data_IF_780816148774
#
_entry.id   IF_780816148774
#
_cell.length_a   1.000
_cell.length_b   1.000
_cell.length_c   1.000
_cell.angle_alpha   90.00
_cell.angle_beta   90.00
_cell.angle_gamma   90.00
#
_symmetry.space_group_name_H-M   'P 1'
#
loop_
_entity.id
_entity.type
_entity.pdbx_description
1 polymer ?
#
# COMPACT_ATOMS: atom_id res chain seq x y z
N UNK A 1 -8.83 -41.70 15.06
CA UNK A 1 -8.51 -40.12 15.24
C UNK A 1 -9.04 -39.59 14.55
N UNK A 2 -9.66 -37.66 15.03
CA UNK A 2 -10.17 -37.05 14.75
C UNK A 2 -9.59 -36.77 13.70
N UNK A 3 -9.99 -37.36 12.00
CA UNK A 3 -9.37 -36.23 11.25
C UNK A 3 -9.54 -35.27 10.88
N UNK A 4 -8.98 -34.29 10.31
CA UNK A 4 -9.29 -32.93 10.28
C UNK A 4 -10.12 -32.80 8.68
N UNK A 5 -11.24 -32.38 8.73
CA UNK A 5 -11.75 -32.30 7.46
C UNK A 5 -11.48 -30.77 6.66
N UNK A 6 -10.75 -31.02 5.68
CA UNK A 6 -10.78 -29.66 4.60
C UNK A 6 -12.30 -28.94 4.16
N UNK A 7 -12.27 -27.47 4.99
CA UNK A 7 -13.73 -27.10 4.21
C UNK A 7 -13.60 -26.82 2.35
N UNK A 8 -14.43 -27.00 1.61
CA UNK A 8 -14.03 -27.61 0.20
C UNK A 8 -14.85 -26.34 -0.50
N UNK A 9 -16.15 -25.95 0.04
CA UNK A 9 -17.47 -25.13 -0.52
C UNK A 9 -18.64 -24.93 0.89
N UNK A 10 -19.15 -23.89 0.09
CA UNK A 10 -20.49 -23.38 1.08
C UNK A 10 -21.24 -23.00 0.13
N UNK A 11 -22.94 -23.59 0.18
CA UNK A 11 -23.63 -22.95 -0.77
C UNK A 11 -24.91 -22.95 0.32
N UNK A 12 -26.10 -21.42 -0.11
CA UNK A 12 -27.28 -21.15 0.20
C UNK A 12 -28.16 -21.35 -0.53
N UNK A 13 -29.29 -21.26 0.08
CA UNK A 13 -30.84 -20.94 -0.38
C UNK A 13 -31.43 -19.95 0.16
N UNK A 14 -31.92 -19.08 -0.56
CA UNK A 14 -33.17 -17.99 0.67
C UNK A 14 -34.28 -18.44 -0.38
N UNK A 15 -35.16 -19.22 0.04
CA UNK A 15 -36.59 -18.93 -0.43
C UNK A 15 -37.94 -19.24 0.22
N UNK A 16 -38.50 -18.63 -0.16
CA UNK A 16 -40.44 -18.86 0.53
C UNK A 16 -41.05 -19.50 0.29
N UNK A 17 -41.33 -20.37 1.35
CA UNK A 17 -41.76 -21.91 1.96
C UNK A 17 -43.51 -22.11 1.93
N UNK A 18 -44.08 -22.18 0.84
CA UNK A 18 -45.68 -22.75 1.58
C UNK A 18 -45.52 -23.75 2.61
N UNK A 19 -46.92 -24.09 2.97
CA UNK A 19 -47.35 -25.40 3.65
C UNK A 19 -46.79 -26.56 2.86
N UNK A 20 -46.21 -26.93 3.63
CA UNK A 20 -45.93 -28.45 2.72
C UNK A 20 -44.71 -28.95 2.56
N UNK A 21 -44.06 -30.53 1.95
CA UNK A 21 -42.64 -30.60 1.54
C UNK A 21 -41.96 -29.90 0.16
N UNK A 22 -41.04 -29.33 0.51
CA UNK A 22 -40.38 -28.81 -0.70
C UNK A 22 -38.95 -29.42 -0.62
N UNK A 23 -38.56 -29.52 -1.70
CA UNK A 23 -37.29 -29.73 -2.47
C UNK A 23 -36.52 -28.55 -2.64
N UNK A 24 -35.36 -28.16 -1.79
CA UNK A 24 -34.23 -27.18 -2.17
C UNK A 24 -33.18 -27.45 -3.08
N UNK A 25 -32.45 -27.27 -3.90
CA UNK A 25 -31.43 -27.11 -4.63
C UNK A 25 -30.32 -26.52 -3.76
N UNK A 26 -29.44 -27.02 -3.57
CA UNK A 26 -27.72 -25.85 -3.28
C UNK A 26 -26.92 -26.49 -4.17
N UNK A 27 -26.38 -25.77 -4.94
CA UNK A 27 -25.43 -25.72 -5.56
C UNK A 27 -23.72 -25.84 -5.31
N UNK A 28 -23.33 -26.12 -5.41
CA UNK A 28 -21.82 -26.44 -4.97
C UNK A 28 -20.66 -25.95 -6.01
N UNK A 29 -19.55 -25.57 -5.62
CA UNK A 29 -18.71 -25.24 -7.13
C UNK A 29 -17.66 -26.29 -7.12
N UNK A 30 -17.68 -26.85 -8.60
CA UNK A 30 -17.15 -28.16 -9.09
C UNK A 30 -16.41 -27.58 -9.62
N UNK A 31 -15.42 -26.23 -9.67
CA UNK A 31 -13.79 -25.82 -9.75
C UNK A 31 -13.16 -26.58 -8.52
N UNK A 32 -13.81 -26.04 -7.12
CA UNK A 32 -13.39 -25.87 -5.99
C UNK A 32 -13.35 -27.65 -5.61
N UNK A 33 -14.24 -28.47 -6.34
CA UNK A 33 -14.19 -29.49 -5.54
C UNK A 33 -12.89 -30.61 -7.09
N UNK A 34 -12.97 -30.44 -8.12
CA UNK A 34 -12.00 -30.59 -8.93
C UNK A 34 -10.24 -30.43 -8.39
N UNK A 35 -10.57 -29.32 -8.01
CA UNK A 35 -8.73 -29.15 -7.24
C UNK A 35 -8.67 -29.59 -5.83
N UNK A 36 -9.48 -30.44 -5.29
CA UNK A 36 -9.05 -31.14 -4.20
C UNK A 36 -8.37 -32.50 -4.15
N UNK A 37 -8.17 -33.28 -5.81
CA UNK A 37 -7.86 -34.19 -6.39
C UNK A 37 -8.64 -35.74 -5.65
N UNK A 38 -9.70 -35.27 -4.74
CA UNK A 38 -10.24 -36.27 -4.34
C UNK A 38 -11.55 -36.95 -5.07
N UNK A 39 -11.37 -38.61 -4.97
CA UNK A 39 -11.92 -39.01 -5.47
C UNK A 39 -13.41 -40.10 -4.02
N UNK A 40 -14.17 -39.69 -4.63
CA UNK A 40 -15.30 -40.45 -2.96
C UNK A 40 -16.37 -39.86 -2.38
N UNK A 41 -17.33 -40.01 -1.20
CA UNK A 41 -18.25 -39.25 -0.69
C UNK A 41 -18.08 -37.97 -0.53
N UNK A 42 -18.09 -36.98 -0.29
CA UNK A 42 -18.40 -35.99 0.30
C UNK A 42 -19.43 -35.79 1.35
N UNK A 43 -18.63 -35.11 2.55
CA UNK A 43 -19.67 -34.59 3.73
C UNK A 43 -20.11 -33.18 3.74
N UNK A 44 -21.51 -32.83 4.16
CA UNK A 44 -22.35 -32.00 4.23
C UNK A 44 -22.97 -31.37 5.25
N UNK A 45 -23.18 -30.31 5.99
CA UNK A 45 -23.59 -29.79 6.77
C UNK A 45 -24.76 -29.03 6.88
N UNK A 46 -25.94 -29.28 6.75
CA UNK A 46 -27.04 -28.65 6.74
C UNK A 46 -27.22 -27.95 7.23
N UNK A 47 -27.66 -26.81 7.35
CA UNK A 47 -28.21 -25.51 8.26
C UNK A 47 -29.42 -25.01 7.64
N UNK A 48 -30.64 -25.24 8.32
CA UNK A 48 -31.84 -24.34 8.25
C UNK A 48 -32.17 -23.50 9.05
N UNK A 49 -32.34 -21.78 8.59
CA UNK A 49 -32.90 -20.85 9.00
C UNK A 49 -34.10 -19.95 8.47
N UNK A 50 -34.70 -19.66 9.88
CA UNK A 50 -35.69 -18.61 9.97
C UNK A 50 -35.07 -17.10 9.12
N UNK A 51 -35.31 -16.11 8.65
CA UNK A 51 -35.02 -15.21 8.41
C UNK A 51 -34.98 -13.60 8.73
N UNK A 52 -36.26 -13.65 9.56
CA UNK A 52 -36.29 -12.19 9.91
C UNK A 52 -35.54 -12.26 11.36
N UNK A 53 -35.29 -13.78 11.68
CA UNK A 53 -34.66 -13.33 13.35
C UNK A 53 -33.58 -13.84 13.23
N UNK A 54 -32.82 -14.48 12.05
CA UNK A 54 -31.67 -15.59 11.35
C UNK A 54 -31.58 -16.68 12.65
N UNK A 55 -32.92 -17.13 13.21
CA UNK A 55 -32.84 -18.12 13.81
C UNK A 55 -32.82 -19.89 13.52
N UNK A 56 -31.91 -19.97 13.48
CA UNK A 56 -31.62 -21.65 13.39
C UNK A 56 -32.24 -22.61 13.70
N UNK A 57 -33.37 -23.33 12.85
CA UNK A 57 -34.46 -24.25 13.15
C UNK A 57 -33.46 -25.94 13.15
N UNK A 58 -32.79 -26.20 12.11
CA UNK A 58 -32.95 -27.42 12.01
C UNK A 58 -31.14 -27.33 11.70
N UNK A 59 -30.72 -28.92 12.10
CA UNK A 59 -29.28 -29.17 11.39
C UNK A 59 -28.81 -30.35 11.12
N UNK A 60 -28.44 -30.81 9.84
CA UNK A 60 -27.96 -32.47 10.10
C UNK A 60 -26.62 -32.52 9.30
N UNK A 61 -26.37 -33.43 9.06
CA UNK A 61 -25.13 -34.18 8.17
C UNK A 61 -25.73 -34.77 7.11
N UNK A 62 -25.05 -34.63 5.87
CA UNK A 62 -25.29 -35.47 5.02
C UNK A 62 -23.94 -36.20 4.20
N UNK A 63 -23.88 -37.83 3.78
CA UNK A 63 -22.62 -37.92 2.81
C UNK A 63 -23.38 -38.07 1.45
N UNK A 64 -22.71 -37.01 0.41
CA UNK A 64 -23.14 -37.34 -0.79
C UNK A 64 -22.97 -39.03 -1.45
N UNK A 65 -23.30 -39.13 -2.28
CA UNK A 65 -22.58 -40.48 -3.28
C UNK A 65 -21.08 -40.30 -3.22
N UNK A 66 -20.30 -41.38 -4.01
CA UNK A 66 -19.03 -41.19 -4.68
C UNK A 66 -18.70 -40.89 -6.06
N UNK A 67 -18.13 -39.20 -6.23
CA UNK A 67 -17.79 -38.62 -7.00
C UNK A 67 -16.24 -38.96 -7.76
N UNK A 68 -15.79 -38.71 -8.98
CA UNK A 68 -14.61 -38.65 -9.14
C UNK A 68 -14.13 -37.11 -9.29
N UNK A 69 -13.13 -36.26 -8.61
CA UNK A 69 -13.13 -34.79 -8.81
C UNK A 69 -12.93 -34.79 -10.41
N UNK A 70 -12.43 -35.36 -11.28
CA UNK A 70 -12.71 -35.58 -12.80
C UNK A 70 -13.98 -35.51 -13.35
N UNK A 71 -14.90 -35.75 -12.57
CA UNK A 71 -16.58 -35.55 -12.59
C UNK A 71 -16.92 -34.07 -12.96
N UNK A 72 -16.24 -33.16 -12.04
CA UNK A 72 -16.45 -32.05 -11.79
C UNK A 72 -15.80 -31.04 -12.83
N UNK A 73 -15.77 -29.76 -13.30
CA UNK A 73 -15.46 -28.92 -14.16
C UNK A 73 -14.10 -28.48 -14.03
N UNK A 74 -13.24 -28.68 -14.81
CA UNK A 74 -11.59 -28.00 -14.67
C UNK A 74 -11.64 -26.51 -14.69
N UNK A 75 -10.57 -26.03 -14.00
CA UNK A 75 -10.13 -24.70 -14.33
C UNK A 75 -10.24 -24.27 -15.50
N UNK A 76 -10.70 -22.77 -15.56
CA UNK A 76 -10.30 -22.34 -16.81
C UNK A 76 -8.88 -22.17 -17.10
N UNK A 77 -8.14 -21.60 -15.96
CA UNK A 77 -6.42 -21.62 -15.63
C UNK A 77 -6.07 -22.28 -15.19
N UNK A 78 -4.93 -22.53 -14.76
CA UNK A 78 -4.11 -23.06 -13.26
C UNK A 78 -2.50 -22.88 -13.98
N UNK A 79 -2.24 -22.77 -12.86
CA UNK A 79 -0.51 -22.52 -12.56
C UNK A 79 0.14 -23.95 -13.37
N UNK A 80 1.76 -23.58 -14.22
CA UNK A 80 2.43 -24.29 -15.48
C UNK A 80 3.41 -25.09 -14.28
N UNK A 81 3.92 -23.92 -12.93
CA UNK A 81 4.76 -24.23 -11.81
C UNK A 81 6.22 -23.52 -12.93
N UNK A 82 6.21 -22.92 -14.25
CA UNK A 82 7.29 -22.18 -14.81
C UNK A 82 7.28 -21.01 -14.07
N UNK A 83 8.71 -20.62 -13.73
CA UNK A 83 8.91 -19.35 -12.70
C UNK A 83 10.33 -18.94 -13.24
N UNK A 84 10.30 -17.65 -13.40
CA UNK A 84 11.82 -16.86 -13.70
C UNK A 84 11.60 -15.87 -12.96
N UNK A 85 12.77 -14.98 -12.59
CA UNK A 85 12.93 -13.71 -11.62
C UNK A 85 13.84 -13.15 -11.91
N UNK A 86 13.82 -11.41 -11.94
CA UNK A 86 14.89 -10.76 -12.12
C UNK A 86 15.10 -9.35 -11.64
N UNK A 87 15.78 -8.77 -11.20
CA UNK A 87 16.14 -7.24 -10.68
C UNK A 87 15.49 -6.47 -12.09
N UNK A 88 14.38 -5.32 -11.61
CA UNK A 88 14.28 -4.20 -13.02
C UNK A 88 14.42 -3.34 -12.55
N UNK A 89 15.18 -2.54 -13.24
CA UNK A 89 15.27 -1.24 -12.86
C UNK A 89 14.90 -0.40 -14.28
N UNK A 90 13.89 1.18 -13.46
CA UNK A 90 12.71 1.46 -14.26
C UNK A 90 13.43 2.62 -14.60
N UNK A 91 14.32 3.09 -14.13
CA UNK A 91 14.67 4.74 -13.97
C UNK A 91 16.21 4.90 -14.26
N UNK A 92 16.41 3.66 -14.66
CA UNK A 92 18.16 3.43 -14.96
C UNK A 92 19.36 3.99 -14.31
N UNK A 93 19.08 3.68 -13.11
CA UNK A 93 20.06 4.30 -11.66
C UNK A 93 21.16 3.17 -11.06
N UNK A 94 20.94 1.99 -11.91
CA UNK A 94 21.94 0.85 -11.69
C UNK A 94 21.21 -0.17 -10.06
N UNK A 95 19.84 0.97 -9.91
CA UNK A 95 19.29 0.17 -8.84
C UNK A 95 18.66 -0.96 -9.24
N UNK A 96 17.42 -1.95 -8.35
CA UNK A 96 16.31 -2.38 -8.65
C UNK A 96 15.43 -1.96 -8.31
N UNK A 97 14.40 -1.26 -9.20
CA UNK A 97 13.19 -0.67 -8.59
C UNK A 97 12.16 -1.65 -8.01
N UNK A 98 11.92 -2.78 -8.61
CA UNK A 98 11.46 -4.18 -8.05
C UNK A 98 12.14 -5.20 -8.35
N UNK A 99 11.96 -6.44 -8.10
CA UNK A 99 12.16 -7.80 -8.09
C UNK A 99 10.97 -8.61 -8.41
N UNK A 100 11.20 -8.72 -9.95
CA UNK A 100 9.70 -9.00 -10.84
C UNK A 100 9.97 -10.76 -11.13
N UNK A 101 8.81 -11.60 -10.88
CA UNK A 101 8.37 -12.77 -11.35
C UNK A 101 7.65 -12.97 -12.22
N UNK A 102 8.36 -13.36 -13.52
CA UNK A 102 7.29 -14.18 -14.26
C UNK A 102 6.22 -15.30 -13.72
N UNK A 103 5.69 -15.86 -13.41
CA UNK A 103 4.50 -16.82 -12.78
C UNK A 103 3.96 -17.27 -14.24
N UNK A 104 4.43 -18.85 -14.36
CA UNK A 104 3.61 -19.36 -15.85
C UNK A 104 2.33 -19.76 -15.58
N UNK A 105 1.02 -19.48 -16.43
CA UNK A 105 -0.31 -19.99 -16.40
C UNK A 105 -0.78 -20.33 -17.26
N UNK A 106 -1.42 -21.92 -17.49
CA UNK A 106 -1.93 -22.91 -18.31
C UNK A 106 -3.55 -22.01 -18.30
N UNK A 107 -3.37 -21.21 -19.68
CA UNK A 107 -4.85 -20.85 -19.78
C UNK A 107 -5.85 -21.62 -20.70
N UNK A 108 -6.94 -22.62 -20.34
CA UNK A 108 -8.04 -23.25 -21.68
C UNK A 108 -8.86 -22.68 -22.17
N UNK A 109 -9.56 -20.70 -21.17
CA UNK A 109 -10.52 -20.20 -21.76
C UNK A 109 -10.32 -18.87 -21.41
N UNK A 110 -9.87 -18.07 -22.73
CA UNK A 110 -9.55 -16.79 -22.94
C UNK A 110 -10.07 -15.46 -21.80
N UNK A 111 -9.63 -14.83 -20.87
CA UNK A 111 -10.04 -13.89 -20.03
C UNK A 111 -9.25 -13.31 -19.17
N UNK A 112 -9.56 -12.63 -18.47
CA UNK A 112 -9.61 -11.60 -17.21
C UNK A 112 -9.02 -12.24 -15.91
N UNK A 113 -8.07 -12.90 -15.49
CA UNK A 113 -7.33 -13.13 -14.41
C UNK A 113 -6.78 -12.30 -13.29
N UNK A 114 -6.48 -12.75 -12.65
CA UNK A 114 -5.87 -12.39 -11.24
C UNK A 114 -4.95 -13.10 -10.83
N UNK A 115 -3.46 -13.04 -10.68
CA UNK A 115 -2.84 -13.38 -10.06
C UNK A 115 -2.08 -12.89 -8.57
N UNK A 116 -2.07 -13.20 -7.63
CA UNK A 116 -1.55 -12.91 -6.58
C UNK A 116 -0.31 -13.60 -5.60
N UNK A 117 0.39 -12.73 -5.08
CA UNK A 117 1.51 -13.73 -4.18
C UNK A 117 2.37 -13.14 -3.06
N UNK A 118 2.57 -13.67 -2.09
CA UNK A 118 3.92 -12.61 -0.80
C UNK A 118 5.19 -13.48 -1.24
N UNK A 119 5.88 -12.40 -0.64
CA UNK A 119 7.05 -12.12 -0.43
C UNK A 119 7.45 -12.34 0.23
N UNK A 120 8.70 -13.72 0.88
CA UNK A 120 9.29 -13.89 2.11
C UNK A 120 10.76 -13.95 2.33
N UNK A 121 11.29 -13.37 3.41
CA UNK A 121 13.09 -13.42 2.81
C UNK A 121 12.95 -15.30 3.61
N UNK A 122 14.67 -15.19 3.64
CA UNK A 122 14.83 -16.90 3.66
C UNK A 122 14.91 -17.19 5.43
N UNK A 123 14.67 -15.72 5.98
CA UNK A 123 14.19 -16.18 7.17
C UNK A 123 12.84 -16.61 7.74
N UNK A 124 11.82 -16.36 6.86
CA UNK A 124 10.79 -16.45 6.75
C UNK A 124 9.63 -15.34 7.44
N UNK A 125 10.24 -14.00 7.08
CA UNK A 125 9.77 -13.01 7.26
C UNK A 125 9.19 -12.50 6.15
N UNK A 126 7.73 -11.75 6.44
CA UNK A 126 6.48 -11.31 5.09
C UNK A 126 7.45 -10.16 4.59
N UNK A 127 7.99 -9.74 3.32
CA UNK A 127 8.50 -8.23 2.89
C UNK A 127 6.80 -7.74 2.17
N UNK A 128 6.35 -8.43 1.43
CA UNK A 128 5.13 -7.66 0.49
C UNK A 128 4.05 -8.48 0.05
N UNK A 129 3.15 -8.13 -0.26
CA UNK A 129 2.65 -8.89 -1.56
C UNK A 129 2.40 -8.51 -2.62
N UNK A 130 2.29 -8.91 -3.94
CA UNK A 130 2.28 -8.35 -5.00
C UNK A 130 1.01 -9.15 -5.94
N UNK A 131 0.08 -8.52 -6.76
CA UNK A 131 -1.08 -8.95 -7.21
C UNK A 131 -0.98 -7.99 -9.17
N UNK A 132 -1.59 -8.98 -9.71
CA UNK A 132 -1.38 -8.26 -11.31
C UNK A 132 -2.81 -8.98 -12.08
N UNK A 133 -3.64 -7.90 -12.40
CA UNK A 133 -4.99 -8.46 -13.06
C UNK A 133 -4.80 -8.22 -14.65
N UNK A 134 -5.13 -9.38 -14.82
CA UNK A 134 -4.50 -9.03 -16.47
C UNK A 134 -5.55 -9.69 -17.85
N UNK A 135 -5.95 -9.73 -18.81
CA UNK A 135 -6.08 -10.54 -19.82
C UNK A 135 -5.24 -11.18 -20.40
N UNK A 136 -5.27 -12.91 -19.95
CA UNK A 136 -5.08 -14.14 -21.03
C UNK A 136 -5.43 -14.67 -22.37
N UNK A 137 -4.92 -14.73 -22.96
CA UNK A 137 -5.01 -15.43 -24.32
C UNK A 137 -5.09 -17.40 -23.74
N UNK A 138 -6.03 -17.72 -24.63
CA UNK A 138 -5.19 -19.43 -24.54
C UNK A 138 -4.52 -20.03 -24.51
N UNK A 139 -3.62 -20.88 -23.97
CA UNK A 139 -2.06 -21.67 -23.97
C UNK A 139 -1.64 -21.03 -22.72
N UNK A 140 0.28 -21.21 -23.00
CA UNK A 140 1.06 -20.86 -22.21
C UNK A 140 1.10 -19.33 -22.19
N UNK A 141 1.13 -18.97 -21.15
CA UNK A 141 1.07 -17.51 -20.63
C UNK A 141 2.03 -17.19 -19.26
N UNK A 142 2.73 -15.90 -19.37
CA UNK A 142 3.19 -15.41 -18.05
C UNK A 142 2.62 -13.94 -17.88
N UNK A 143 2.41 -14.58 -15.93
CA UNK A 143 2.21 -13.08 -15.34
C UNK A 143 3.12 -12.70 -14.20
N UNK A 144 3.26 -11.12 -14.88
CA UNK A 144 4.50 -10.61 -13.64
C UNK A 144 3.70 -10.20 -12.57
N UNK A 145 4.41 -10.96 -11.07
CA UNK A 145 4.33 -9.96 -10.27
C UNK A 145 5.83 -9.14 -10.33
N UNK A 146 5.60 -8.03 -9.62
CA UNK A 146 6.58 -6.63 -8.84
C UNK A 146 6.19 -6.61 -7.54
N UNK A 147 7.62 -6.84 -7.19
CA UNK A 147 7.76 -6.84 -5.61
C UNK A 147 8.64 -5.71 -5.30
N UNK A 148 8.17 -3.97 -4.21
CA UNK A 148 9.09 -3.20 -4.28
C UNK A 148 9.92 -3.18 -3.68
N UNK A 149 11.29 -3.14 -4.80
CA UNK A 149 12.81 -2.91 -4.25
C UNK A 149 13.10 -2.25 -3.06
N UNK A 150 12.40 -0.72 -2.75
CA UNK A 150 12.17 -0.47 -1.46
C UNK A 150 12.28 -1.29 -0.15
N UNK A 151 11.00 -1.80 -0.13
CA UNK A 151 10.68 -2.99 0.88
C UNK A 151 11.64 -3.87 0.70
N UNK A 152 12.13 -4.75 -0.29
CA UNK A 152 13.03 -5.51 -0.14
C UNK A 152 14.46 -5.26 0.73
N UNK A 153 15.09 -4.01 0.13
CA UNK A 153 16.37 -3.13 0.80
C UNK A 153 15.75 -2.87 2.16
N UNK A 154 14.65 -2.71 2.66
CA UNK A 154 14.41 -2.04 3.93
C UNK A 154 14.28 -3.47 4.88
N UNK A 155 13.98 -4.37 4.51
CA UNK A 155 14.13 -5.97 5.37
C UNK A 155 15.32 -6.19 5.50
N UNK A 156 16.76 -5.85 4.66
CA UNK A 156 18.41 -5.76 5.14
C UNK A 156 18.61 -6.77 5.07
N UNK A 157 17.94 -7.77 4.41
CA UNK A 157 18.14 -9.47 4.05
C UNK A 157 18.57 -9.81 3.15
N UNK A 158 20.40 -10.30 2.60
CA UNK A 158 20.70 -10.73 1.57
C UNK A 158 20.53 -12.14 1.32
N UNK A 159 20.15 -12.57 0.45
CA UNK A 159 20.13 -14.15 -0.15
C UNK A 159 19.00 -14.48 -0.87
N UNK A 160 18.21 -15.75 -1.02
CA UNK A 160 17.51 -15.83 -1.70
C UNK A 160 15.53 -15.68 -1.42
N UNK A 161 14.84 -14.92 -2.09
CA UNK A 161 13.11 -15.05 -1.93
C UNK A 161 12.43 -16.06 -2.05
N UNK A 162 11.35 -16.27 -0.81
CA UNK A 162 10.21 -17.58 -1.47
C UNK A 162 8.77 -16.58 -1.57
N UNK A 163 8.46 -17.30 -2.67
CA UNK A 163 6.87 -16.69 -3.51
C UNK A 163 6.23 -17.47 -2.78
N UNK A 164 5.65 -16.98 -1.59
CA UNK A 164 4.12 -18.16 -1.37
C UNK A 164 3.04 -17.56 -1.23
N UNK A 165 1.88 -18.51 -0.71
CA UNK A 165 0.26 -17.99 -0.99
C UNK A 165 0.10 -17.31 -2.45
N UNK A 166 0.74 -18.31 -3.38
CA UNK A 166 0.22 -17.89 -4.83
C UNK A 166 -0.92 -18.52 -5.09
N UNK A 167 -2.30 -17.29 -5.65
CA UNK A 167 -3.13 -18.09 -5.98
C UNK A 167 -3.65 -17.20 -7.34
N UNK A 168 -4.76 -17.75 -8.12
CA UNK A 168 -5.14 -17.61 -9.04
C UNK A 168 -6.49 -16.85 -9.20
N UNK A 169 -6.72 -16.69 -9.79
CA UNK A 169 -8.54 -15.89 -9.46
C UNK A 169 -9.23 -15.84 -11.00
N UNK A 170 -10.52 -15.55 -11.01
CA UNK A 170 -11.28 -15.31 -12.38
C UNK A 170 -11.66 -14.21 -11.65
N UNK A 171 -11.52 -12.90 -12.48
CA UNK A 171 -12.14 -11.49 -12.11
C UNK A 171 -13.52 -11.41 -12.12
N UNK A 172 -13.90 -12.35 -12.87
CA UNK A 172 -15.26 -11.95 -13.13
C UNK A 172 -16.40 -12.62 -11.72
N UNK A 173 -15.87 -13.38 -10.84
CA UNK A 173 -16.87 -14.12 -10.14
C UNK A 173 -16.20 -14.57 -9.15
N UNK A 174 -14.76 -13.76 -8.85
CA UNK A 174 -13.52 -14.07 -7.47
C UNK A 174 -13.65 -15.50 -7.27
N UNK A 175 -13.80 -16.85 -8.20
CA UNK A 175 -13.33 -17.68 -7.68
C UNK A 175 -11.91 -17.83 -8.26
N UNK A 176 -11.51 -18.66 -6.84
CA UNK A 176 -9.97 -19.20 -6.82
C UNK A 176 -9.68 -20.40 -7.86
N UNK A 177 -9.10 -20.38 -8.65
CA UNK A 177 -8.70 -21.40 -9.41
C UNK A 177 -7.86 -22.48 -9.81
N UNK A 178 -6.01 -21.88 -8.66
CA UNK A 178 -5.49 -22.49 -8.37
C UNK A 178 -4.93 -21.92 -6.93
N UNK A 179 -4.19 -22.24 -6.38
CA UNK A 179 -3.07 -22.31 -5.54
C UNK A 179 -2.11 -22.97 -4.78
N UNK A 180 -0.89 -22.66 -5.25
CA UNK A 180 0.36 -23.10 -4.21
C UNK A 180 1.31 -22.22 -2.96
N UNK A 181 1.59 -23.04 -1.74
CA UNK A 181 1.66 -22.51 -0.67
C UNK A 181 3.10 -22.06 -0.75
N UNK A 182 4.10 -22.45 -1.26
CA UNK A 182 6.19 -22.77 -1.48
C UNK A 182 5.74 -22.74 -2.71
N UNK A 183 5.53 -21.48 -3.62
CA UNK A 183 5.62 -21.82 -4.74
C UNK A 183 6.98 -21.52 -5.66
N UNK A 184 7.67 -20.38 -5.29
CA UNK A 184 8.72 -20.68 -5.86
C UNK A 184 10.29 -19.62 -5.09
N UNK A 185 11.24 -20.07 -5.16
CA UNK A 185 12.61 -19.40 -4.70
C UNK A 185 13.67 -18.92 -5.59
N UNK A 186 13.44 -17.35 -5.64
CA UNK A 186 14.44 -16.56 -6.07
C UNK A 186 15.97 -17.29 -6.61
N UNK A 187 16.90 -16.65 -7.60
CA UNK A 187 17.78 -17.00 -7.75
C UNK A 187 18.95 -15.66 -6.24
N UNK A 188 19.60 -15.55 -5.65
CA UNK A 188 20.58 -14.91 -4.81
C UNK A 188 19.77 -13.46 -5.05
N UNK A 189 20.25 -12.59 -4.36
CA UNK A 189 20.24 -11.00 -4.20
C UNK A 189 20.60 -10.48 -3.52
N UNK A 190 21.40 -9.57 -3.64
CA UNK A 190 21.85 -8.81 -2.16
C UNK A 190 20.37 -7.46 -2.23
N UNK A 191 20.11 -7.55 -0.35
CA UNK A 191 19.19 -6.21 -0.82
C UNK A 191 20.21 -4.86 -1.06
N UNK A 192 21.23 -4.59 -1.13
CA UNK A 192 21.49 -3.69 -1.55
C UNK A 192 21.73 -3.24 -3.30
N UNK A 193 21.68 -4.59 -4.20
CA UNK A 193 20.88 -4.21 -5.21
C UNK A 193 19.77 -3.52 -5.53
N UNK A 194 19.48 -3.28 -4.34
CA UNK A 194 17.52 -2.65 -4.55
C UNK A 194 17.35 -0.71 -4.38
N UNK A 195 16.86 -0.49 -4.94
CA UNK A 195 16.32 0.91 -4.85
C UNK A 195 16.17 1.61 -3.38
N UNK A 196 17.21 2.41 -2.52
CA UNK A 196 17.14 3.50 -2.11
C UNK A 196 16.10 4.34 -1.63
N UNK A 197 15.37 4.78 -0.53
CA UNK A 197 14.75 5.57 0.01
C UNK A 197 15.53 7.46 0.04
N UNK A 198 15.36 7.72 -1.54
CA UNK A 198 15.54 8.93 -1.37
C UNK A 198 15.32 9.87 -0.53
N UNK A 199 16.18 10.86 0.10
CA UNK A 199 15.67 11.72 0.64
C UNK A 199 14.34 12.53 0.95
N UNK A 200 14.32 13.12 -0.24
CA UNK A 200 12.51 13.47 -0.63
C UNK A 200 11.14 12.47 -0.50
N UNK A 201 11.67 11.38 -0.67
CA UNK A 201 10.60 10.10 0.16
C UNK A 201 10.48 10.48 1.53
N UNK A 202 11.16 11.48 2.21
CA UNK A 202 10.82 11.19 3.37
C UNK A 202 10.62 12.58 4.29
N UNK A 203 9.74 12.91 5.05
CA UNK A 203 9.47 14.26 6.13
C UNK A 203 9.89 14.45 7.42
N UNK A 204 9.68 15.36 8.37
CA UNK A 204 9.97 16.18 9.13
C UNK A 204 8.61 15.79 9.60
N UNK A 205 9.13 15.90 11.08
CA UNK A 205 7.34 15.99 11.36
C UNK A 205 7.62 16.59 12.64
N UNK A 206 6.54 18.02 13.35
CA UNK A 206 6.64 18.91 14.25
C UNK A 206 5.35 19.26 14.66
N UNK A 207 5.49 19.34 16.21
CA UNK A 207 4.08 19.64 16.43
C UNK A 207 4.13 21.16 17.02
N UNK A 208 3.10 21.90 16.37
CA UNK A 208 3.19 23.53 16.38
C UNK A 208 2.51 24.03 17.00
N UNK A 209 2.24 25.42 17.49
CA UNK A 209 1.17 26.16 18.15
C UNK A 209 -0.20 26.08 17.24
N UNK A 210 -1.25 25.63 17.90
CA UNK A 210 -2.59 25.65 17.36
C UNK A 210 -2.21 26.82 16.76
N UNK A 211 -2.84 26.92 15.06
CA UNK A 211 -3.55 27.62 14.42
C UNK A 211 -4.78 26.83 13.63
N UNK A 212 -5.96 27.71 13.38
CA UNK A 212 -6.73 27.39 12.39
C UNK A 212 -7.24 28.54 11.09
N UNK A 213 -7.35 28.01 10.04
CA UNK A 213 -7.07 28.51 8.47
C UNK A 213 -8.64 28.45 8.07
N UNK A 214 -9.49 29.54 8.54
CA UNK A 214 -10.89 29.52 8.05
C UNK A 214 -11.00 29.54 6.67
N UNK A 215 -12.31 28.40 6.28
CA UNK A 215 -12.80 29.13 4.77
C UNK A 215 -13.84 30.01 4.89
N UNK A 216 -13.83 31.18 4.29
CA UNK A 216 -14.58 32.43 4.52
C UNK A 216 -15.68 32.04 3.38
N UNK A 217 -15.28 31.34 1.97
CA UNK A 217 -15.94 30.90 0.73
C UNK A 217 -15.26 29.94 -0.24
N UNK A 218 -16.27 28.52 0.17
CA UNK A 218 -15.37 27.79 -0.66
C UNK A 218 -15.57 27.16 -2.06
N UNK A 219 -14.31 26.62 -2.69
CA UNK A 219 -14.36 26.19 -4.21
C UNK A 219 -15.44 25.26 -4.41
N UNK A 220 -15.36 24.27 -3.30
CA UNK A 220 -16.27 22.99 -2.87
C UNK A 220 -16.78 22.65 -2.05
N UNK A 221 -17.79 22.57 -1.50
CA UNK A 221 -18.62 21.78 -0.39
C UNK A 221 -19.68 20.89 -0.56
N UNK A 222 -19.13 19.64 -0.28
CA UNK A 222 -19.79 17.87 -0.35
C UNK A 222 -20.51 17.91 0.97
N UNK A 223 -21.56 17.56 1.22
CA UNK A 223 -22.88 17.25 1.82
C UNK A 223 -23.34 15.52 1.59
N UNK A 224 -23.73 15.16 2.77
CA UNK A 224 -24.92 13.59 2.13
C UNK A 224 -24.64 12.98 1.88
N UNK A 225 -23.46 12.64 2.25
CA UNK A 225 -22.54 11.28 1.94
C UNK A 225 -21.81 10.36 2.74
N UNK A 226 -21.89 9.05 2.79
CA UNK A 226 -21.35 7.99 3.75
C UNK A 226 -20.34 7.71 2.85
N UNK A 227 -18.91 6.90 3.03
CA UNK A 227 -17.92 6.31 2.12
C UNK A 227 -17.99 6.97 1.17
N UNK A 228 -17.76 8.52 0.19
CA UNK A 228 -17.77 8.91 -1.03
C UNK A 228 -16.36 9.56 -0.70
N UNK A 229 -16.17 9.87 -2.16
CA UNK A 229 -14.42 10.47 -2.65
C UNK A 229 -14.69 11.13 -3.54
N UNK A 230 -14.22 12.22 -3.35
CA UNK A 230 -14.85 13.46 -4.62
C UNK A 230 -12.88 13.95 -4.87
N UNK A 231 -12.71 14.23 -6.21
CA UNK A 231 -11.54 14.39 -7.01
C UNK A 231 -11.84 15.85 -6.80
N UNK A 232 -10.70 16.80 -6.45
CA UNK A 232 -10.22 17.69 -6.65
C UNK A 232 -9.15 18.15 -7.21
N UNK A 233 -8.77 19.06 -8.34
CA UNK A 233 -7.73 19.48 -9.20
C UNK A 233 -6.79 20.40 -8.19
N UNK A 234 -5.92 20.19 -7.81
CA UNK A 234 -5.06 20.85 -7.43
C UNK A 234 -4.01 22.31 -8.69
N UNK A 235 -4.56 23.45 -7.79
CA UNK A 235 -4.35 24.64 -8.49
C UNK A 235 -2.81 24.47 -9.54
N UNK A 236 -1.72 23.37 -8.71
CA UNK A 236 -0.43 23.62 -8.72
C UNK A 236 -0.42 21.91 -8.91
N UNK A 237 1.01 21.29 -9.24
CA UNK A 237 1.63 20.47 -9.12
C UNK A 237 2.07 20.01 -7.60
N UNK A 238 1.23 19.15 -6.56
CA UNK A 238 2.00 19.36 -5.68
C UNK A 238 2.79 18.02 -5.74
N UNK A 239 4.04 17.85 -4.50
CA UNK A 239 4.40 16.91 -4.88
C UNK A 239 4.16 16.42 -3.23
N UNK A 240 4.20 14.92 -3.31
CA UNK A 240 4.22 13.98 -2.60
C UNK A 240 5.31 12.98 -1.97
N UNK A 241 6.20 12.88 -1.50
CA UNK A 241 7.47 11.36 -1.30
C UNK A 241 7.78 11.59 -3.15
N UNK A 242 8.40 12.76 -3.67
CA UNK A 242 8.71 13.22 -4.86
C UNK A 242 8.19 12.23 -5.79
N UNK A 243 6.79 12.16 -5.56
CA UNK A 243 5.54 11.93 -6.54
C UNK A 243 4.95 13.56 -7.28
N UNK A 244 4.69 14.08 -8.44
CA UNK A 244 3.99 14.82 -8.52
C UNK A 244 2.47 14.40 -8.74
N UNK A 245 1.90 14.97 -8.07
CA UNK A 245 0.15 15.02 -8.14
C UNK A 245 -0.39 15.99 -8.52
N UNK A 246 -1.15 16.32 -9.69
CA UNK A 246 -2.45 17.37 -10.13
C UNK A 246 -3.59 17.42 -9.72
N UNK A 247 -4.40 16.38 -8.93
CA UNK A 247 -5.33 16.22 -7.89
C UNK A 247 -5.40 15.42 -7.05
N UNK A 248 -6.29 15.43 -6.20
CA UNK A 248 -6.28 14.96 -4.65
C UNK A 248 -7.56 14.47 -5.06
N UNK A 249 -8.25 12.66 -4.16
CA UNK A 249 -9.39 12.18 -3.61
C UNK A 249 -9.47 12.37 -2.29
N UNK A 250 -10.64 13.04 -2.20
CA UNK A 250 -10.60 13.70 -0.57
C UNK A 250 -12.39 12.42 -0.61
N UNK A 251 -12.00 12.16 0.92
CA UNK A 251 -12.76 10.74 1.33
C UNK A 251 -14.02 11.73 2.62
N UNK A 252 -14.87 11.51 2.36
CA UNK A 252 -15.96 11.24 3.64
C UNK A 252 -15.14 10.78 5.31
N UNK A 253 -14.32 9.98 4.78
CA UNK A 253 -13.42 9.38 6.06
C UNK A 253 -12.57 9.60 6.50
N UNK A 254 -12.29 11.55 6.35
CA UNK A 254 -10.99 12.00 6.73
C UNK A 254 -9.60 11.90 6.01
N UNK A 255 -9.85 11.28 5.06
CA UNK A 255 -8.45 10.70 4.42
C UNK A 255 -8.35 11.60 2.95
N UNK A 256 -7.10 11.60 2.71
CA UNK A 256 -6.78 12.16 1.35
C UNK A 256 -6.38 11.25 0.33
N UNK A 257 -6.59 10.87 -0.72
CA UNK A 257 -5.50 9.90 -1.35
C UNK A 257 -5.16 10.76 -2.94
N UNK A 258 -4.45 9.88 -3.98
CA UNK A 258 -4.40 10.50 -5.43
C UNK A 258 -4.86 9.34 -6.34
N UNK A 259 -5.06 9.85 -7.74
CA UNK A 259 -5.85 9.29 -8.60
C UNK A 259 -4.73 8.21 -9.29
N UNK A 260 -4.83 6.77 -9.62
CA UNK A 260 -6.56 6.41 -9.57
C UNK A 260 -7.09 6.06 -8.48
N UNK A 261 -8.16 6.19 -8.11
CA UNK A 261 -9.13 6.09 -6.53
C UNK A 261 -9.46 4.81 -6.13
N UNK A 262 -8.49 4.31 -5.34
CA UNK A 262 -8.24 3.02 -4.89
C UNK A 262 -9.55 2.93 -3.60
N UNK A 263 -10.91 3.97 -3.58
CA UNK A 263 -11.79 3.57 -2.76
C UNK A 263 -12.24 2.43 -1.98
N UNK A 264 -11.70 1.39 -1.84
CA UNK A 264 -11.47 0.29 -0.94
C UNK A 264 -11.01 0.79 0.59
N UNK A 265 -10.33 2.19 0.70
CA UNK A 265 -10.34 2.07 2.38
C UNK A 265 -11.66 3.04 2.86
N UNK A 266 -12.48 1.99 3.26
CA UNK A 266 -13.61 2.18 3.86
C UNK A 266 -13.11 1.96 5.80
N UNK A 267 -13.53 3.07 6.63
CA UNK A 267 -13.10 2.71 7.91
C UNK A 267 -12.42 2.26 9.17
N UNK A 268 -11.44 1.47 8.02
CA UNK A 268 -10.37 0.48 9.05
C UNK A 268 -8.97 1.35 8.33
N UNK A 269 -8.53 2.33 9.47
CA UNK A 269 -7.02 2.61 9.08
C UNK A 269 -5.75 1.84 8.67
N UNK A 270 -5.53 1.61 7.23
CA UNK A 270 -4.33 0.57 7.07
C UNK A 270 -3.39 2.02 6.62
N UNK A 271 -2.53 2.46 7.40
CA UNK A 271 -1.61 3.92 6.88
C UNK A 271 -0.60 3.53 6.02
N UNK A 272 0.35 2.12 6.97
CA UNK A 272 1.44 2.41 7.17
C UNK A 272 1.14 1.38 5.17
N UNK A 273 0.28 0.80 4.88
CA UNK A 273 0.42 0.11 3.44
C UNK A 273 -0.29 1.51 2.60
N UNK A 274 -0.70 2.16 2.78
CA UNK A 274 -1.94 3.09 1.72
C UNK A 274 -1.03 4.51 2.09
N UNK A 275 -0.95 4.88 0.10
CA UNK A 275 -0.19 6.35 -0.24
C UNK A 275 -1.61 7.14 0.43
N UNK A 276 -1.41 7.82 1.29
CA UNK A 276 -2.56 8.47 1.78
C UNK A 276 -1.87 9.56 2.79
N UNK A 277 -2.74 10.79 2.57
CA UNK A 277 -2.78 11.63 3.83
C UNK A 277 -3.98 11.90 4.68
N UNK A 278 -3.72 11.24 5.77
CA UNK A 278 -4.64 10.90 6.55
C UNK A 278 -5.03 11.65 7.91
N UNK A 279 -5.68 13.19 7.43
CA UNK A 279 -5.39 14.42 8.81
C UNK A 279 -6.35 13.31 9.95
N UNK A 280 -7.61 12.26 9.91
CA UNK A 280 -7.95 11.62 10.76
C UNK A 280 -8.99 10.70 10.58
N UNK A 281 -8.31 9.49 9.62
CA UNK A 281 -9.04 8.42 8.64
C UNK A 281 -9.48 7.22 10.05
N UNK A 282 -10.82 7.68 9.66
CA UNK A 282 -11.50 6.65 10.37
C UNK A 282 -13.25 6.29 9.62
N UNK A 283 -14.17 5.72 10.59
CA UNK A 283 -16.00 5.81 9.75
C UNK A 283 -16.42 6.91 10.48
N UNK A 284 -16.19 7.89 8.81
CA UNK A 284 -16.48 9.12 9.34
C UNK A 284 -17.84 9.51 7.97
N UNK A 285 -18.86 10.43 8.62
CA UNK A 285 -20.26 10.85 7.33
C UNK A 285 -20.00 12.26 7.75
N UNK A 286 -20.47 12.40 6.40
CA UNK A 286 -21.35 13.74 6.20
C UNK A 286 -22.94 13.47 5.70
N UNK A 287 -23.31 12.10 5.83
CA UNK A 287 -24.60 11.98 5.65
C UNK A 287 -25.25 11.71 6.67
N UNK A 288 -24.64 12.24 7.98
CA UNK A 288 -24.99 12.12 9.22
C UNK A 288 -24.91 12.92 10.41
N UNK A 289 -26.64 13.69 10.08
CA UNK A 289 -26.63 14.90 10.98
C UNK A 289 -26.61 16.46 10.08
N UNK A 290 -27.84 16.87 10.61
CA UNK A 290 -27.93 18.29 9.97
C UNK A 290 -26.54 19.52 10.16
N UNK A 291 -25.99 19.60 8.64
CA UNK A 291 -25.32 20.70 8.46
C UNK A 291 -23.93 20.13 8.83
N UNK A 292 -22.92 19.12 7.97
CA UNK A 292 -21.95 18.08 8.12
C UNK A 292 -21.61 18.55 6.89
N UNK A 293 -20.51 18.71 6.28
CA UNK A 293 -20.04 19.24 5.41
C UNK A 293 -18.09 18.59 5.22
N UNK A 294 -18.24 18.51 4.39
CA UNK A 294 -16.79 19.09 3.69
C UNK A 294 -16.46 20.13 2.78
N UNK A 295 -15.48 21.25 3.18
CA UNK A 295 -15.28 22.12 2.10
C UNK A 295 -13.69 22.68 1.92
N UNK A 296 -13.58 23.18 0.81
CA UNK A 296 -12.47 22.88 -0.28
C UNK A 296 -12.04 24.59 -0.22
N UNK A 297 -10.95 25.39 -0.44
CA UNK A 297 -10.75 26.43 -1.02
C UNK A 297 -9.25 26.44 -1.25
N UNK A 298 -8.65 26.85 -1.97
CA UNK A 298 -7.83 27.72 -2.59
C UNK A 298 -7.59 28.85 -1.96
N UNK A 299 -6.31 29.48 -1.83
CA UNK A 299 -5.93 30.08 -1.18
C UNK A 299 -4.59 31.42 -1.81
N UNK A 300 -4.45 30.66 -2.82
CA UNK A 300 -3.33 30.84 -3.75
C UNK A 300 -2.17 30.46 -3.52
N UNK A 301 -1.32 30.21 -2.15
CA UNK A 301 -0.15 29.56 -1.62
C UNK A 301 -0.63 28.53 -1.06
N UNK A 302 -1.72 27.63 -0.84
CA UNK A 302 -2.01 26.64 0.18
C UNK A 302 -3.21 26.22 -0.18
N UNK A 303 -3.96 25.18 -0.30
CA UNK A 303 -5.68 24.28 -0.41
C UNK A 303 -5.92 24.73 0.98
N UNK A 304 -6.95 24.40 1.27
CA UNK A 304 -7.82 24.08 2.78
C UNK A 304 -8.85 23.24 2.40
N UNK A 305 -8.39 22.39 2.86
CA UNK A 305 -9.86 20.83 3.16
C UNK A 305 -10.01 20.91 4.87
N UNK A 306 -11.22 21.53 5.14
CA UNK A 306 -12.11 21.10 6.43
C UNK A 306 -12.86 19.70 6.54
N UNK A 307 -12.80 19.29 7.37
CA UNK A 307 -14.12 18.35 7.69
C UNK A 307 -14.72 18.77 8.75
N UNK A 308 -16.19 18.82 8.69
CA UNK A 308 -17.13 19.30 9.96
C UNK A 308 -18.15 17.80 9.86
N UNK A 309 -17.47 16.89 10.44
CA UNK A 309 -17.94 15.32 10.35
C UNK A 309 -18.67 14.68 11.69
N UNK A 310 -19.87 14.07 11.32
CA UNK A 310 -20.11 12.68 12.49
C UNK A 310 -19.14 11.62 12.02
N UNK A 311 -19.71 10.55 12.80
CA UNK A 311 -19.05 9.26 12.59
C UNK A 311 -20.58 8.32 12.46
N UNK A 312 -20.06 7.22 11.59
CA UNK A 312 -21.13 6.00 11.30
C UNK A 312 -21.61 5.83 12.36
N UNK A 313 -23.35 5.82 12.31
CA UNK A 313 -23.85 4.64 13.40
C UNK A 313 -23.97 5.26 15.09
N UNK A 314 -23.40 6.26 15.20
CA UNK A 314 -23.42 7.01 16.45
C UNK A 314 -24.38 8.39 16.58
N UNK A 315 -25.32 8.81 16.03
CA UNK A 315 -26.34 9.47 16.05
C UNK A 315 -25.76 10.86 15.85
N UNK A 316 -24.58 11.00 15.25
CA UNK A 316 -24.54 12.68 14.82
C UNK A 316 -24.27 13.03 16.10
N UNK A 317 -24.38 13.32 16.72
CA UNK A 317 -24.34 14.28 18.41
C UNK A 317 -22.86 14.49 18.65
N UNK A 318 -22.70 16.11 19.22
CA UNK A 318 -20.93 16.28 18.99
C UNK A 318 -19.91 15.84 17.80
N UNK A 319 -19.96 16.74 16.43
CA UNK A 319 -19.08 17.03 15.71
C UNK A 319 -18.07 16.99 15.74
N UNK A 320 -16.92 16.37 15.02
CA UNK A 320 -15.51 16.60 14.84
C UNK A 320 -14.96 17.45 13.52
N UNK A 321 -14.17 18.30 14.13
CA UNK A 321 -14.07 19.43 13.02
C UNK A 321 -12.36 19.63 12.82
N UNK A 322 -11.56 19.15 11.65
CA UNK A 322 -10.59 19.52 11.68
C UNK A 322 -10.53 19.72 10.47
N UNK A 323 -8.55 20.29 10.46
CA UNK A 323 -8.55 20.72 8.71
C UNK A 323 -7.27 19.97 7.83
N UNK A 324 -6.75 19.59 6.81
CA UNK A 324 -5.58 19.57 6.49
C UNK A 324 -5.10 20.47 5.26
N UNK A 325 -4.16 21.06 5.88
CA UNK A 325 -3.40 22.46 4.35
C UNK A 325 -2.39 22.00 3.66
N UNK A 326 -2.52 21.85 2.46
CA UNK A 326 -1.42 21.68 1.22
C UNK A 326 -0.98 22.77 0.87
N UNK A 327 0.22 23.10 1.56
CA UNK A 327 1.19 24.11 0.72
C UNK A 327 2.09 24.08 -0.88
N UNK A 328 1.64 24.91 -1.31
CA UNK A 328 3.16 24.35 -2.77
C UNK A 328 4.05 24.01 -2.58
N UNK A 329 4.83 24.02 -1.36
CA UNK A 329 6.38 23.67 -1.42
C UNK A 329 6.15 22.49 -0.41
N UNK A 330 5.24 21.59 -0.74
CA UNK A 330 5.00 20.36 -0.33
C UNK A 330 4.75 19.85 1.01
N UNK A 331 4.62 21.17 2.10
CA UNK A 331 4.50 20.99 3.38
C UNK A 331 3.04 20.52 3.75
N UNK A 332 2.89 20.05 4.48
CA UNK A 332 1.56 19.29 5.23
C UNK A 332 1.09 19.80 6.67
N UNK A 333 -0.17 20.23 6.78
CA UNK A 333 -0.11 20.68 8.25
C UNK A 333 -1.70 20.30 8.01
N UNK A 334 -1.85 19.40 9.84
CA UNK A 334 -3.12 19.44 10.43
C UNK A 334 -3.30 20.16 11.42
N UNK A 335 -4.70 20.68 11.03
CA UNK A 335 -5.10 21.24 12.63
C UNK A 335 -6.64 20.61 13.16
N UNK A 336 -6.74 20.44 14.61
CA UNK A 336 -7.56 19.97 15.57
C UNK A 336 -8.09 20.74 15.92
N UNK A 337 -9.17 21.03 15.87
CA UNK A 337 -10.31 22.11 16.47
C UNK A 337 -10.47 21.35 17.33
N UNK A 338 -11.77 20.94 17.39
CA UNK A 338 -12.33 19.93 18.42
C UNK A 338 -12.42 18.39 17.85
N UNK A 339 -12.53 17.23 18.48
CA UNK A 339 -12.52 16.04 18.80
C UNK A 339 -13.53 15.23 19.22
N UNK A 340 -15.21 15.69 19.40
CA UNK A 340 -15.87 14.93 20.19
C UNK A 340 -16.58 13.40 19.78
N UNK A 341 -16.90 13.37 18.55
CA UNK A 341 -17.22 11.84 18.34
C UNK A 341 -15.81 11.30 17.92
N UNK A 342 -14.83 10.45 18.33
CA UNK A 342 -13.82 10.13 17.45
C UNK A 342 -14.52 8.29 17.23
N UNK A 343 -13.96 7.97 16.21
CA UNK A 343 -14.36 6.09 15.64
C UNK A 343 -13.47 5.57 16.57
N UNK A 344 -14.03 4.33 16.31
CA UNK A 344 -13.30 3.12 16.93
C UNK A 344 -12.13 3.13 16.78
N UNK A 345 -11.55 2.84 15.40
CA UNK A 345 -10.51 3.19 14.67
C UNK A 345 -10.04 4.29 13.91
N UNK A 346 -8.71 5.15 14.65
CA UNK A 346 -8.60 5.87 13.52
C UNK A 346 -7.02 5.91 13.49
N UNK A 347 -6.46 6.45 11.82
CA UNK A 347 -5.37 6.35 11.96
C UNK A 347 -4.77 7.84 11.51
N UNK A 348 -4.35 8.61 11.64
CA UNK A 348 -3.46 9.67 11.78
C UNK A 348 -2.45 10.04 11.36
N UNK A 349 -1.92 10.67 10.18
CA UNK A 349 -0.60 10.81 9.31
C UNK A 349 -0.60 10.50 8.34
N UNK A 350 0.82 10.88 7.28
CA UNK A 350 1.12 10.54 5.99
C UNK A 350 1.34 9.32 5.69
N UNK A 351 1.81 8.56 4.45
CA UNK A 351 2.19 7.47 4.07
C UNK A 351 2.39 7.40 2.77
N UNK A 352 3.62 6.92 2.40
CA UNK A 352 3.29 6.35 0.53
C UNK A 352 3.60 4.87 0.51
N UNK A 353 2.97 3.91 1.87
CA UNK A 353 3.13 2.66 1.81
C UNK A 353 4.34 1.96 1.86
N UNK A 354 5.58 2.79 1.65
CA UNK A 354 6.63 2.35 2.05
C UNK A 354 7.21 2.96 3.50
N UNK A 355 7.41 4.49 3.61
CA UNK A 355 7.85 5.28 4.65
C UNK A 355 6.26 5.49 5.39
N UNK A 356 5.61 5.85 6.63
CA UNK A 356 4.37 6.67 7.14
C UNK A 356 5.01 7.49 8.71
N UNK A 357 4.19 8.55 8.62
CA UNK A 357 4.47 9.12 10.17
C UNK A 357 3.00 8.95 10.71
N UNK A 358 3.00 8.35 11.73
CA UNK A 358 1.88 8.65 12.67
C UNK A 358 1.81 10.31 13.18
N UNK A 359 0.89 10.63 13.73
CA UNK A 359 0.26 11.43 14.59
C UNK A 359 -0.53 11.65 15.76
N UNK A 360 -0.19 11.96 16.84
CA UNK A 360 -1.37 12.24 17.57
C UNK A 360 -2.35 13.61 17.52
N UNK A 361 -3.50 12.91 17.49
CA UNK A 361 -4.47 14.01 17.33
C UNK A 361 -5.40 14.51 18.93
N UNK A 362 -6.01 15.67 18.62
CA UNK A 362 -6.44 15.85 19.69
C UNK A 362 -6.88 17.60 19.85
N UNK A 363 -8.03 18.01 20.88
CA UNK A 363 -8.41 19.26 20.89
C UNK A 363 -7.23 20.46 20.76
N UNK A 364 -7.53 21.49 19.56
CA UNK A 364 -6.74 22.43 19.86
C UNK A 364 -4.65 21.89 19.83
N UNK A 365 -4.78 21.02 18.72
CA UNK A 365 -3.29 20.73 18.33
C UNK A 365 -2.92 20.63 16.61
N UNK A 366 -1.65 21.03 16.58
CA UNK A 366 -1.06 21.23 15.19
C UNK A 366 -0.32 20.36 15.11
N UNK A 367 0.45 19.60 13.77
CA UNK A 367 1.11 18.86 12.92
C UNK A 367 1.57 19.40 11.79
N UNK A 368 2.89 19.72 11.52
CA UNK A 368 3.34 20.04 10.22
C UNK A 368 4.20 18.93 9.89
N UNK A 369 4.41 18.16 8.86
CA UNK A 369 4.83 17.30 8.06
C UNK A 369 5.95 18.38 6.77
N UNK A 370 7.08 18.78 7.66
CA UNK A 370 7.45 19.21 5.99
C UNK A 370 8.45 18.06 5.20
N UNK A 371 8.63 18.07 4.01
CA UNK A 371 9.52 17.39 3.38
C UNK A 371 11.03 17.30 3.80
N UNK A 372 12.02 16.45 4.19
CA UNK A 372 12.76 16.55 4.30
C UNK A 372 13.58 17.17 3.25
N UNK A 373 14.47 18.36 3.90
CA UNK A 373 15.23 18.91 2.95
C UNK A 373 16.09 17.94 2.42
N UNK A 374 16.53 18.20 0.69
CA UNK A 374 17.51 17.56 0.35
C UNK A 374 18.42 18.14 0.54
N UNK A 375 19.40 17.79 1.50
CA UNK A 375 20.76 17.48 1.74
C UNK A 375 20.97 16.18 1.43
N UNK A 376 20.86 15.93 0.16
CA UNK A 376 21.07 14.74 -0.17
C UNK A 376 22.67 14.80 0.16
N UNK A 377 23.37 14.03 1.14
CA UNK A 377 24.87 13.88 1.25
C UNK A 377 25.76 13.45 -0.10
N UNK A 378 25.86 14.49 -1.11
CA UNK A 378 26.43 14.24 -2.24
C UNK A 378 27.79 14.16 -1.78
N UNK A 379 28.11 12.42 -1.90
CA UNK A 379 29.52 12.43 -1.31
C UNK A 379 30.58 13.00 -2.11
N UNK A 380 31.42 13.98 -1.17
CA UNK A 380 31.97 14.02 -2.03
C UNK A 380 32.27 16.29 -2.07
N UNK A 381 30.69 16.36 -2.26
CA UNK A 381 30.22 18.05 -1.17
C UNK A 381 30.12 18.18 0.18
N UNK A 382 31.65 18.86 0.49
CA UNK A 382 31.93 19.12 1.92
C UNK A 382 31.17 20.31 2.36
N UNK A 383 31.32 21.24 1.49
CA UNK A 383 30.61 22.54 1.88
C UNK A 383 29.09 22.96 1.25
N UNK A 384 28.11 21.68 1.27
CA UNK A 384 26.88 21.66 1.06
C UNK A 384 26.17 22.29 0.09
N UNK A 385 27.35 22.84 -0.90
CA UNK A 385 26.78 23.75 -2.04
C UNK A 385 26.08 23.49 -3.52
N UNK A 386 25.97 21.97 -3.21
CA UNK A 386 25.48 21.11 -4.22
C UNK A 386 26.54 20.48 -5.62
N UNK A 387 27.41 20.98 -5.37
CA UNK A 387 28.98 21.01 -6.52
C UNK A 387 29.87 20.64 -5.89
N UNK A 388 30.18 18.99 -6.81
CA UNK A 388 31.64 18.66 -6.18
C UNK A 388 32.71 19.40 -6.82
N UNK A 389 33.81 19.81 -6.44
CA UNK A 389 34.63 20.84 -6.62
C UNK A 389 35.61 21.12 -5.82
N UNK A 390 36.90 21.83 -6.22
CA UNK A 390 38.04 21.73 -5.75
C UNK A 390 38.11 22.91 -4.24
N UNK A 391 37.11 23.61 -3.81
CA UNK A 391 36.92 23.72 -2.76
C UNK A 391 36.41 22.23 -1.57
N UNK A 392 35.98 21.57 -2.27
CA UNK A 392 35.59 20.31 -1.56
C UNK A 392 36.85 19.71 -0.83
N UNK A 393 37.21 19.25 -1.86
CA UNK A 393 39.27 18.52 -1.78
C UNK A 393 40.03 19.47 -0.90
N UNK A 394 39.86 20.64 -0.59
CA UNK A 394 40.78 21.48 0.09
C UNK A 394 39.94 21.30 1.31
N UNK A 395 38.67 21.43 1.47
CA UNK A 395 37.67 20.96 3.01
C UNK A 395 38.09 19.65 3.47
N UNK A 396 38.51 18.31 2.58
CA UNK A 396 38.05 16.88 2.61
C UNK A 396 39.88 17.01 3.34
N UNK A 397 40.76 17.70 2.20
CA UNK A 397 42.45 17.39 2.38
C UNK A 397 42.54 18.14 4.29
N UNK A 398 41.81 19.48 4.22
CA UNK A 398 41.84 19.99 6.18
C UNK A 398 41.69 19.17 6.88
N UNK A 399 40.33 18.68 6.63
CA UNK A 399 39.96 17.88 7.56
C UNK A 399 40.78 16.22 8.03
N UNK A 400 41.67 16.27 6.81
CA UNK A 400 42.57 14.41 7.42
C UNK A 400 43.54 15.11 7.91
N UNK A 401 44.24 16.43 7.15
CA UNK A 401 45.74 16.99 8.06
C UNK A 401 45.32 17.57 9.00
N UNK A 402 44.09 18.14 9.82
CA UNK A 402 43.96 18.42 11.15
C UNK A 402 42.56 18.46 11.44
N UNK A 403 42.37 17.04 12.22
CA UNK A 403 40.71 16.63 12.77
C UNK A 403 39.65 17.31 13.46
N UNK A 404 40.59 18.97 13.90
CA UNK A 404 39.47 19.41 14.85
C UNK A 404 38.95 20.22 13.54
N UNK A 405 39.43 20.82 12.64
CA UNK A 405 38.97 21.21 11.53
C UNK A 405 37.29 20.19 10.54
N UNK A 406 36.17 20.54 11.51
CA UNK A 406 34.74 20.02 10.70
C UNK A 406 34.36 20.36 10.07
N UNK A 407 34.07 20.07 8.35
CA UNK A 407 33.61 20.88 6.98
C UNK A 407 32.27 20.52 7.41
N UNK A 408 31.56 21.13 6.54
CA UNK A 408 29.89 21.25 6.89
C UNK A 408 29.31 20.32 6.38
N UNK A 409 29.64 19.14 5.87
CA UNK A 409 29.01 18.02 5.94
C UNK A 409 30.32 16.88 6.27
N UNK A 410 29.95 16.04 7.42
CA UNK A 410 31.07 15.15 7.61
C UNK A 410 30.94 13.99 6.87
N UNK A 411 29.63 13.80 6.83
CA UNK A 411 29.03 12.47 5.75
C UNK A 411 29.58 12.41 4.74
N UNK A 412 29.67 13.06 3.91
CA UNK A 412 30.39 13.79 2.45
C UNK A 412 31.67 13.09 2.74
N UNK A 413 32.30 12.86 3.50
CA UNK A 413 33.75 12.73 3.40
C UNK A 413 34.66 11.16 3.34
N UNK A 414 33.59 10.39 3.59
CA UNK A 414 34.15 8.63 3.14
C UNK A 414 33.91 8.48 1.49
N UNK A 415 34.22 9.32 0.88
CA UNK A 415 33.96 9.20 -0.33
C UNK A 415 34.11 8.00 -0.95
N UNK A 416 34.89 7.23 -0.48
CA UNK A 416 35.35 5.76 -0.86
C UNK A 416 34.34 4.27 -0.39
N UNK A 417 33.13 5.26 1.05
CA UNK A 417 32.61 3.87 1.76
C UNK A 417 33.20 2.52 2.65
N UNK A 418 34.25 3.21 2.72
CA UNK A 418 34.91 2.01 3.25
C UNK A 418 35.25 2.09 5.06
N UNK A 419 34.30 3.15 5.93
CA UNK A 419 34.34 3.41 7.50
C UNK A 419 35.32 4.44 7.95
N UNK A 420 35.88 4.74 6.75
CA UNK A 420 37.18 5.56 7.37
C UNK A 420 37.32 6.56 6.66
N UNK A 421 37.63 8.01 7.40
CA UNK A 421 37.90 9.17 6.36
C UNK A 421 39.42 9.32 6.12
N UNK A 422 40.00 9.57 5.41
CA UNK A 422 41.65 9.30 5.49
C UNK A 422 42.34 10.03 3.06
N UNK A 423 43.14 9.77 3.45
CA UNK A 423 44.37 10.15 2.20
C UNK A 423 43.46 9.52 0.98
N UNK A 424 42.76 8.39 0.92
CA UNK A 424 42.12 7.53 0.28
C UNK A 424 41.37 8.19 -0.50
N UNK A 425 40.16 8.63 0.46
CA UNK A 425 39.27 9.69 0.29
C UNK A 425 39.59 11.21 -0.59
N UNK A 426 40.39 11.61 -0.25
CA UNK A 426 41.19 13.07 -0.97
C UNK A 426 41.51 12.59 -2.14
N UNK A 427 42.53 11.53 -2.56
CA UNK A 427 42.75 11.43 -3.99
C UNK A 427 41.60 10.53 -5.30
N UNK A 428 40.52 9.96 -3.87
CA UNK A 428 39.30 9.59 -5.13
C UNK A 428 38.79 10.59 -5.45
N UNK A 429 38.63 12.28 -4.82
CA UNK A 429 37.37 12.88 -4.61
C UNK A 429 38.55 14.04 -5.88
N UNK A 430 39.83 14.27 -5.44
CA UNK A 430 40.67 14.91 -6.18
C UNK A 430 40.87 14.22 -7.97
N UNK A 431 40.76 13.24 -7.90
CA UNK A 431 40.86 12.21 -9.51
C UNK A 431 39.39 12.62 -10.09
N UNK A 432 38.40 12.40 -9.28
CA UNK A 432 36.89 13.25 -9.63
C UNK A 432 36.72 14.40 -9.97
N UNK A 433 37.54 15.49 -9.46
CA UNK A 433 37.45 16.98 -9.73
C UNK A 433 38.08 16.96 -11.19
N UNK A 434 39.40 16.41 -11.36
CA UNK A 434 40.55 16.81 -12.32
C UNK A 434 39.87 16.26 -13.41
N UNK A 435 39.42 15.07 -13.64
CA UNK A 435 38.22 14.38 -15.32
C UNK A 435 37.70 14.96 -15.63
N UNK A 436 36.83 16.36 -14.66
CA UNK A 436 36.31 17.26 -15.61
C UNK A 436 36.89 18.53 -16.43
N UNK A 437 37.76 18.73 -15.54
CA UNK A 437 38.68 19.76 -16.51
C UNK A 437 39.49 19.12 -17.61
N UNK A 438 39.43 17.85 -18.18
CA UNK A 438 40.29 17.61 -19.27
C UNK A 438 38.87 17.28 -20.57
N UNK A 439 37.38 17.62 -20.27
CA UNK A 439 36.78 17.43 -21.40
C UNK A 439 36.34 19.06 -21.47
#
# INVERSE_FOLDING_TARGET
EKGYWKGIDSAWNRTYLEVGIHNITLQFDGIRIYNTGYNGSFRTWLRLYETEEWKRIDEMEYFTNDYNYTDFQRPPAEFNEVYTDNGTDTDEDELYNNLTIDVGVNVRSAGYYEVKGELYDIRGNYIERAKNSTYLNTGNQAVKLDFNGMKIRQNGVNGTFQLNYLSLYNTRDWIQLDYIDDAYTTVYYNYTDFQTISPCYTYTKEYVTYGWDEISTPDQNWTSCDDCSYNYVLPWNFTFFCENHNSIQISTNGLITFPPDTSSHCCSPDLENTVAIAPFWGDLSQACGEGTNISVQDKGDRVVVVWYSGTCGRGCLNKDLFEVILYENGKIRFNYNYLNNIPKNVGAGISNAIVYYNNIWGNCTSVVYSPANVTETVLGDLNGDGFINMDDVILLLNYVGNPTAHPANEDAADVNCNGVVNMGDVILLLNHVNNLWSM
#
